data_IF_772835901828
#
_entry.id   IF_772835901828
#
_cell.length_a   1.000
_cell.length_b   1.000
_cell.length_c   1.000
_cell.angle_alpha   90.00
_cell.angle_beta   90.00
_cell.angle_gamma   90.00
#
_symmetry.space_group_name_H-M   'P 1'
#
loop_
_entity.id
_entity.type
_entity.pdbx_description
1 polymer ?
#
# COMPACT_ATOMS: atom_id res chain seq x y z
N UNK A 1 12.98 -23.03 43.14
CA UNK A 1 12.90 -22.40 41.50
C UNK A 1 13.04 -21.31 41.73
N UNK A 2 14.19 -21.22 40.94
CA UNK A 2 14.77 -20.00 40.26
C UNK A 2 14.58 -19.72 38.85
N UNK A 3 14.56 -18.62 38.51
CA UNK A 3 13.84 -17.85 37.01
C UNK A 3 14.94 -18.12 36.05
N UNK A 4 16.17 -18.72 36.69
CA UNK A 4 17.06 -18.69 35.69
C UNK A 4 17.32 -20.31 34.86
N UNK A 5 16.29 -21.21 35.70
CA UNK A 5 16.33 -22.86 35.55
C UNK A 5 15.43 -22.66 34.62
N UNK A 6 14.35 -21.48 34.26
CA UNK A 6 13.21 -21.83 33.16
C UNK A 6 13.52 -21.07 32.32
N UNK A 7 14.68 -20.20 31.66
CA UNK A 7 15.38 -20.15 30.48
C UNK A 7 16.53 -21.00 30.03
N UNK A 8 16.73 -22.01 30.78
CA UNK A 8 17.86 -23.06 30.24
C UNK A 8 16.66 -23.74 29.43
N UNK A 9 15.37 -24.27 29.70
CA UNK A 9 14.84 -25.55 29.70
C UNK A 9 13.98 -24.71 27.85
N UNK A 10 14.13 -23.68 27.82
CA UNK A 10 13.96 -22.95 26.75
C UNK A 10 14.35 -23.01 25.21
N UNK A 11 15.64 -23.36 25.29
CA UNK A 11 16.38 -23.60 24.36
C UNK A 11 16.63 -24.75 23.43
N UNK A 12 16.15 -26.05 23.74
CA UNK A 12 16.14 -27.08 23.61
C UNK A 12 15.54 -28.20 22.30
N UNK A 13 14.36 -27.28 22.29
CA UNK A 13 12.96 -27.57 21.18
C UNK A 13 13.36 -27.38 19.77
N UNK A 14 13.76 -27.94 19.39
CA UNK A 14 13.84 -27.89 17.47
C UNK A 14 12.74 -27.19 17.07
N UNK A 15 12.85 -26.57 16.68
CA UNK A 15 11.87 -25.33 15.97
C UNK A 15 11.61 -26.09 14.62
N UNK A 16 10.12 -26.83 14.00
CA UNK A 16 10.19 -26.98 12.53
C UNK A 16 11.27 -26.21 11.72
N UNK A 17 11.93 -26.29 10.82
CA UNK A 17 12.01 -25.59 9.71
C UNK A 17 10.92 -25.04 9.10
N UNK A 18 10.22 -24.20 8.93
CA UNK A 18 9.59 -23.09 8.14
C UNK A 18 9.74 -23.38 6.97
N UNK A 19 9.68 -23.97 5.56
CA UNK A 19 10.15 -23.40 4.26
C UNK A 19 10.11 -22.21 3.86
N UNK A 20 11.36 -21.31 4.23
CA UNK A 20 10.90 -19.60 3.74
C UNK A 20 10.88 -20.12 2.05
N UNK A 21 9.61 -20.01 1.81
CA UNK A 21 9.24 -19.78 0.59
C UNK A 21 9.68 -18.70 -0.36
N UNK A 22 11.03 -19.36 -0.80
CA UNK A 22 11.62 -18.36 -1.56
C UNK A 22 10.90 -17.76 -2.74
N UNK A 23 9.67 -16.66 -2.45
CA UNK A 23 9.14 -16.16 -4.11
C UNK A 23 10.35 -15.52 -4.66
N UNK A 24 11.19 -16.17 -5.29
CA UNK A 24 11.53 -15.78 -6.50
C UNK A 24 10.40 -15.67 -7.99
N UNK A 25 9.82 -15.37 -7.76
CA UNK A 25 9.10 -15.04 -8.86
C UNK A 25 9.43 -13.58 -9.13
N UNK A 26 10.36 -13.18 -10.48
CA UNK A 26 10.23 -11.96 -10.90
C UNK A 26 8.94 -11.69 -10.99
N UNK A 27 8.26 -10.98 -9.95
CA UNK A 27 6.92 -10.80 -9.98
C UNK A 27 7.11 -9.52 -11.37
N UNK A 28 6.16 -9.59 -12.40
CA UNK A 28 5.95 -8.34 -13.70
C UNK A 28 5.04 -7.85 -13.44
N UNK A 29 5.99 -6.34 -13.00
CA UNK A 29 5.08 -5.34 -12.01
C UNK A 29 3.50 -5.39 -12.34
N UNK A 30 3.28 -5.38 -11.19
CA UNK A 30 0.90 -5.13 -11.38
C UNK A 30 0.62 -3.83 -11.72
N UNK A 31 0.07 -4.05 -12.48
CA UNK A 31 -0.75 -2.72 -13.01
C UNK A 31 -0.81 -1.46 -11.81
N UNK A 32 -1.15 -1.72 -10.67
CA UNK A 32 -1.27 -1.32 -9.41
C UNK A 32 0.07 -0.91 -8.82
N UNK A 33 1.09 -1.63 -8.87
CA UNK A 33 2.04 -1.32 -8.34
C UNK A 33 3.07 -0.13 -9.68
N UNK A 34 3.09 -0.16 -10.71
CA UNK A 34 2.93 0.60 -11.22
C UNK A 34 3.00 2.09 -11.58
N UNK A 35 1.17 1.72 -11.60
CA UNK A 35 0.59 3.25 -11.11
C UNK A 35 0.94 3.67 -9.53
N UNK A 36 1.17 2.83 -8.28
CA UNK A 36 1.39 3.45 -7.04
C UNK A 36 2.67 4.23 -7.77
N UNK A 37 3.73 3.56 -8.30
CA UNK A 37 4.89 3.96 -8.33
C UNK A 37 4.95 5.50 -9.04
N UNK A 38 4.79 5.65 -9.90
CA UNK A 38 4.15 6.70 -10.83
C UNK A 38 3.74 8.00 -9.52
N UNK A 39 2.40 7.64 -8.88
CA UNK A 39 1.91 8.30 -7.85
C UNK A 39 2.78 8.96 -6.48
N UNK A 40 3.57 8.07 -6.33
CA UNK A 40 3.99 8.28 -5.32
C UNK A 40 5.21 9.51 -5.79
N UNK A 41 5.78 8.95 -7.06
CA UNK A 41 6.82 10.42 -7.87
C UNK A 41 6.10 11.52 -7.42
N UNK A 42 5.07 11.47 -8.07
CA UNK A 42 4.62 12.78 -7.67
C UNK A 42 3.72 13.31 -6.67
N UNK A 43 3.89 12.71 -5.43
CA UNK A 43 3.21 12.65 -4.59
C UNK A 43 5.01 13.52 -3.39
N UNK A 44 6.31 12.80 -3.77
CA UNK A 44 7.58 13.50 -3.48
C UNK A 44 7.76 14.55 -3.79
N UNK A 45 7.32 14.58 -5.55
CA UNK A 45 7.21 16.01 -6.29
C UNK A 45 6.59 17.04 -5.73
N UNK A 46 5.21 17.07 -5.56
CA UNK A 46 4.49 18.32 -4.56
C UNK A 46 4.88 18.19 -3.39
N UNK A 47 5.39 17.76 -2.88
CA UNK A 47 6.28 17.59 -1.08
C UNK A 47 7.62 18.33 -0.92
N UNK A 48 7.89 18.32 -2.15
CA UNK A 48 9.41 18.92 -2.48
C UNK A 48 9.84 20.32 -2.41
N UNK A 49 11.15 20.98 -2.43
CA UNK A 49 11.07 22.27 -2.06
C UNK A 49 11.08 22.78 -3.56
N UNK A 50 11.45 22.09 -4.94
CA UNK A 50 10.83 22.05 -6.27
C UNK A 50 9.55 22.88 -6.58
N UNK A 51 8.62 21.89 -5.97
CA UNK A 51 7.06 22.19 -5.88
C UNK A 51 6.82 23.46 -5.74
N UNK A 52 7.51 24.33 -4.45
CA UNK A 52 7.40 25.96 -3.64
C UNK A 52 7.82 26.81 -4.60
N UNK A 53 8.42 26.36 -5.75
CA UNK A 53 8.33 27.57 -7.13
C UNK A 53 6.72 27.46 -7.80
N UNK A 54 6.31 26.77 -8.20
CA UNK A 54 5.44 26.37 -8.54
C UNK A 54 4.16 27.57 -8.39
N UNK A 55 3.63 28.71 -9.17
CA UNK A 55 2.31 29.14 -9.27
C UNK A 55 1.20 28.23 -8.20
N UNK A 56 -0.34 29.06 -8.52
CA UNK A 56 -1.16 28.50 -7.36
C UNK A 56 -1.41 27.48 -8.73
N UNK A 57 -1.94 27.96 -10.03
CA UNK A 57 -2.15 27.51 -11.04
C UNK A 57 -1.85 26.60 -11.89
N UNK A 58 -0.24 26.08 -11.53
CA UNK A 58 0.61 25.27 -11.58
C UNK A 58 0.59 23.83 -10.78
N UNK A 59 0.42 24.41 -9.24
CA UNK A 59 0.02 23.55 -8.39
C UNK A 59 -0.84 22.81 -8.39
N UNK A 60 -2.22 23.51 -8.61
CA UNK A 60 -3.53 23.22 -8.60
C UNK A 60 -3.41 21.81 -9.91
N UNK A 61 -3.02 22.09 -10.77
CA UNK A 61 -2.94 21.23 -11.66
C UNK A 61 -1.97 20.24 -11.63
N UNK A 62 -0.99 19.79 -11.02
CA UNK A 62 -0.60 18.90 -10.54
C UNK A 62 -1.48 18.25 -9.38
N UNK A 63 -1.95 18.28 -8.51
CA UNK A 63 -2.93 18.11 -7.75
C UNK A 63 -4.06 17.45 -8.64
N UNK A 64 -4.76 18.11 -9.54
CA UNK A 64 -5.35 17.02 -10.55
C UNK A 64 -5.02 16.43 -10.86
N UNK A 65 -3.96 16.05 -11.43
CA UNK A 65 -3.47 14.92 -12.31
C UNK A 65 -2.85 14.02 -10.90
N UNK A 66 -2.78 14.45 -9.60
CA UNK A 66 -2.49 13.36 -8.78
C UNK A 66 -4.26 12.62 -8.59
N UNK A 67 -4.96 13.74 -8.20
CA UNK A 67 -6.43 12.83 -8.49
C UNK A 67 -6.79 12.29 -9.01
N UNK A 68 -6.50 12.28 -10.58
CA UNK A 68 -6.90 11.57 -11.57
C UNK A 68 -6.24 9.98 -11.40
N UNK A 69 -5.05 10.19 -11.01
CA UNK A 69 -4.25 9.01 -10.56
C UNK A 69 -4.81 8.45 -9.59
N UNK A 70 -5.36 8.76 -8.27
CA UNK A 70 -6.40 8.06 -7.10
C UNK A 70 -7.55 7.70 -7.59
N UNK A 71 -7.93 8.25 -8.50
CA UNK A 71 -9.20 7.55 -8.80
C UNK A 71 -9.02 6.37 -10.19
N UNK A 72 -8.42 5.81 -10.76
CA UNK A 72 -7.44 4.98 -11.55
C UNK A 72 -7.07 4.27 -10.81
N UNK A 73 -6.20 4.01 -9.42
CA UNK A 73 -6.22 3.76 -8.63
C UNK A 73 -6.96 2.53 -7.75
N UNK A 74 -8.16 2.95 -7.38
CA UNK A 74 -9.23 2.99 -6.92
C UNK A 74 -9.84 1.57 -7.97
N UNK A 75 -9.85 1.98 -9.52
CA UNK A 75 -10.74 1.12 -10.19
C UNK A 75 -9.81 -0.02 -10.18
N UNK A 76 -8.34 0.33 -10.48
CA UNK A 76 -7.50 -1.02 -11.20
C UNK A 76 -7.51 -2.74 -10.41
N UNK A 77 -8.24 -3.40 -10.30
CA UNK A 77 -8.55 -4.71 -9.35
C UNK A 77 -7.30 -5.05 -9.06
N UNK A 78 -6.33 -5.18 -7.63
CA UNK A 78 -5.69 -5.62 -7.13
C UNK A 78 -5.47 -7.30 -7.17
N UNK A 79 -4.40 -7.71 -7.68
CA UNK A 79 -3.78 -9.09 -7.85
C UNK A 79 -3.69 -9.54 -6.45
N UNK A 80 -2.71 -8.51 -5.59
CA UNK A 80 -2.72 -9.43 -4.25
C UNK A 80 -2.55 -8.31 -3.24
N UNK A 81 -2.17 -8.50 -1.87
CA UNK A 81 -2.28 -7.81 -0.52
C UNK A 81 -1.31 -6.31 -1.01
N UNK A 82 -0.43 -6.40 -1.85
CA UNK A 82 0.60 -5.83 -1.52
C UNK A 82 -0.04 -4.23 -2.36
N UNK A 83 -1.03 -4.52 -3.51
CA UNK A 83 -1.85 -3.78 -4.55
C UNK A 83 -2.52 -3.09 -3.73
N UNK A 84 -3.67 -4.20 -2.87
CA UNK A 84 -4.36 -3.36 -2.09
C UNK A 84 -3.72 -2.39 -1.42
N UNK A 85 -2.89 -2.42 -0.62
CA UNK A 85 -2.36 -1.55 0.62
C UNK A 85 -1.61 -0.23 -0.26
N UNK A 86 -1.03 -0.44 -1.55
CA UNK A 86 -0.72 0.68 -1.92
C UNK A 86 -1.74 1.84 -2.57
N UNK A 87 -2.88 0.23 -3.12
CA UNK A 87 -4.10 1.75 -3.43
C UNK A 87 -4.27 2.46 -1.70
N UNK A 88 -4.61 1.73 -0.42
CA UNK A 88 -5.02 2.33 0.40
C UNK A 88 -3.86 3.62 0.92
N UNK A 89 -2.72 3.58 0.56
CA UNK A 89 -1.76 4.20 0.64
C UNK A 89 -2.00 5.73 -0.23
N UNK A 90 -2.31 5.79 -1.54
CA UNK A 90 -2.25 6.56 -2.26
C UNK A 90 -3.69 7.24 -1.99
N UNK A 91 -4.76 6.71 -1.98
CA UNK A 91 -5.95 7.24 -1.46
C UNK A 91 -5.97 7.99 0.01
N UNK A 92 -5.14 7.28 0.79
CA UNK A 92 -4.96 8.31 2.59
C UNK A 92 -3.69 9.41 2.24
N UNK A 93 -3.18 9.67 1.04
CA UNK A 93 -1.90 10.54 1.34
C UNK A 93 -1.24 10.18 2.04
N UNK A 94 -0.69 8.77 2.29
CA UNK A 94 0.58 8.18 3.20
C UNK A 94 -0.36 8.08 4.58
N UNK A 95 -1.55 8.08 4.72
CA UNK A 95 -2.32 8.58 6.11
C UNK A 95 -2.44 9.48 6.60
N UNK A 96 -2.36 10.92 5.81
CA UNK A 96 -2.44 12.35 6.07
C UNK A 96 -3.95 12.60 5.89
N UNK A 97 -4.84 11.57 5.02
CA UNK A 97 -6.40 11.84 4.81
C UNK A 97 -7.23 10.39 5.44
N UNK A 98 -8.28 10.58 5.73
CA UNK A 98 -9.39 9.45 5.34
C UNK A 98 -9.95 9.09 3.83
N UNK A 99 -10.08 7.76 4.00
CA UNK A 99 -10.41 7.13 2.61
C UNK A 99 -12.21 7.94 2.49
N UNK A 100 -11.90 8.73 1.40
CA UNK A 100 -13.09 9.48 1.52
C UNK A 100 -13.70 8.51 0.44
N UNK A 101 -15.72 8.60 0.81
CA UNK A 101 -16.17 7.53 0.02
C UNK A 101 -16.44 7.78 -1.63
N UNK A 102 -16.42 8.99 -2.10
CA UNK A 102 -16.12 9.44 -3.63
C UNK A 102 -14.95 8.92 -4.22
N UNK A 103 -13.76 8.70 -3.56
CA UNK A 103 -12.99 7.70 -4.61
C UNK A 103 -12.78 6.49 -4.22
N UNK A 104 -13.41 5.81 -3.10
CA UNK A 104 -13.85 4.35 -2.72
C UNK A 104 -15.04 3.48 -3.35
N UNK A 105 -15.18 3.18 -4.76
CA UNK A 105 -15.91 2.59 -5.24
C UNK A 105 -16.33 1.42 -4.40
N UNK A 106 -17.61 0.52 -4.57
CA UNK A 106 -17.98 -0.94 -3.81
C UNK A 106 -16.92 -1.60 -3.69
N UNK A 107 -16.40 -1.61 -5.32
CA UNK A 107 -15.74 -2.48 -5.86
C UNK A 107 -14.17 -2.60 -4.76
N UNK A 108 -13.93 -1.64 -4.28
CA UNK A 108 -12.52 -1.51 -2.95
C UNK A 108 -12.65 -2.26 -2.15
N UNK A 109 -14.00 -1.94 -1.03
CA UNK A 109 -14.31 -2.68 -0.29
C UNK A 109 -14.77 -4.00 -0.39
N UNK A 110 -14.95 -4.38 -1.44
CA UNK A 110 -15.02 -6.04 -1.59
C UNK A 110 -13.74 -6.53 -2.04
N UNK A 111 -12.88 -5.92 -2.88
CA UNK A 111 -11.56 -6.42 -2.66
C UNK A 111 -11.07 -6.71 -0.95
N UNK A 112 -11.08 -5.94 -0.14
CA UNK A 112 -10.89 -5.52 1.13
C UNK A 112 -11.63 -7.05 2.07
N UNK A 113 -12.77 -7.29 2.02
CA UNK A 113 -13.41 -8.13 2.51
C UNK A 113 -12.86 -9.48 1.71
N UNK A 114 -12.52 -9.36 0.21
CA UNK A 114 -12.13 -11.04 -0.01
C UNK A 114 -10.76 -11.46 0.85
N UNK A 115 -9.65 -10.42 1.24
CA UNK A 115 -8.08 -10.28 1.63
C UNK A 115 -8.54 -10.68 3.03
N UNK A 116 -9.82 -10.42 4.06
CA UNK A 116 -9.47 -10.65 5.11
C UNK A 116 -10.20 -11.39 5.50
N UNK A 117 -11.12 -12.64 4.58
CA UNK A 117 -11.48 -13.59 4.35
C UNK A 117 -12.87 -13.49 4.48
N UNK A 118 -13.03 -12.53 4.26
CA UNK A 118 -14.57 -11.80 4.53
C UNK A 118 -15.89 -12.14 3.23
N UNK A 119 -17.08 -12.82 3.07
CA UNK A 119 -17.44 -12.70 1.83
C UNK A 119 -18.12 -11.55 1.15
N UNK A 120 -17.68 -11.45 -0.22
CA UNK A 120 -17.91 -10.22 -1.10
C UNK A 120 -19.46 -9.65 -0.58
#
# INVERSE_FOLDING_TARGET
MNRRDLLTAALAAPLPAVPAVAETETETETPVMALFREWNALYDYLNSDEAAALTEEEFDAECDRRRAMELHLAEVPSVGVADFAAKVLALTNQGDHELDAECTPASFWAEARALVGGEA
#
